data_IF_203398266459
#
_entry.id   IF_203398266459
#
_cell.length_a   1.000
_cell.length_b   1.000
_cell.length_c   1.000
_cell.angle_alpha   90.00
_cell.angle_beta   90.00
_cell.angle_gamma   90.00
#
_symmetry.space_group_name_H-M   'P 1'
#
loop_
_entity.id
_entity.type
_entity.pdbx_description
1 polymer ?
#
# COMPACT_ATOMS: atom_id res chain seq x y z
N UNK A 1 13.24 4.35 6.82
CA UNK A 1 12.89 3.51 6.03
C UNK A 1 11.22 4.29 6.77
N UNK A 2 10.85 3.27 7.76
CA UNK A 2 9.82 3.84 8.72
C UNK A 2 9.10 4.82 8.65
N UNK A 3 10.07 6.24 8.81
CA UNK A 3 9.13 7.72 8.41
C UNK A 3 9.24 8.06 6.75
N UNK A 4 9.71 7.15 5.78
CA UNK A 4 9.37 7.60 4.18
C UNK A 4 7.65 6.77 4.69
N UNK A 5 7.70 5.43 4.62
CA UNK A 5 6.26 5.05 4.70
C UNK A 5 5.21 5.48 5.39
N UNK A 6 5.41 6.42 6.48
CA UNK A 6 4.60 7.23 7.49
C UNK A 6 4.56 8.42 6.66
N UNK A 7 5.06 8.83 5.96
CA UNK A 7 4.80 10.26 5.44
C UNK A 7 3.96 10.56 3.79
N UNK A 8 4.45 8.51 3.77
CA UNK A 8 3.27 8.17 2.41
C UNK A 8 2.37 8.00 2.69
N UNK A 9 1.50 7.52 3.95
CA UNK A 9 0.65 6.94 4.22
C UNK A 9 -0.43 8.34 5.05
N UNK A 10 0.45 9.13 5.30
CA UNK A 10 -0.61 9.95 6.01
C UNK A 10 -0.55 10.93 4.55
N UNK A 11 -0.11 11.22 3.62
CA UNK A 11 -0.46 11.55 2.18
C UNK A 11 -1.64 11.38 1.78
N UNK A 12 -1.81 9.43 1.57
CA UNK A 12 -2.68 9.05 0.98
C UNK A 12 -4.31 9.05 1.92
N UNK A 13 -3.92 9.06 3.18
CA UNK A 13 -5.25 9.63 4.21
C UNK A 13 -5.62 10.79 4.05
N UNK A 14 -4.82 11.97 3.74
CA UNK A 14 -5.44 13.15 3.54
C UNK A 14 -6.12 13.52 2.20
N UNK A 15 -5.12 12.15 1.38
CA UNK A 15 -5.96 12.35 -0.13
C UNK A 15 -7.63 11.29 0.21
N UNK A 16 -8.11 10.94 0.91
CA UNK A 16 -9.53 10.42 1.50
C UNK A 16 -8.99 9.16 0.31
N UNK A 17 -7.78 8.10 0.86
CA UNK A 17 -7.16 6.69 0.44
C UNK A 17 -7.57 6.48 1.57
N UNK A 18 -8.46 5.14 1.77
CA UNK A 18 -8.97 4.32 2.87
C UNK A 18 -8.05 3.11 3.05
N UNK A 19 -8.22 2.22 1.68
CA UNK A 19 -7.92 0.50 1.48
C UNK A 19 -6.85 0.96 0.44
N UNK A 20 -5.86 0.45 0.51
CA UNK A 20 -4.76 -0.28 -0.53
C UNK A 20 -4.53 -2.01 -0.65
N UNK A 21 -4.26 -2.29 -1.73
CA UNK A 21 -3.45 -3.35 -2.01
C UNK A 21 -2.37 -3.78 -2.97
N UNK A 22 -1.38 -4.51 -2.89
CA UNK A 22 -0.22 -4.59 -3.46
C UNK A 22 -0.54 -5.60 -4.75
N UNK A 23 -0.09 -5.56 -5.59
CA UNK A 23 0.21 -5.93 -6.98
C UNK A 23 1.16 -5.83 -8.25
N UNK A 24 2.54 -6.75 -7.69
CA UNK A 24 3.63 -6.38 -8.34
C UNK A 24 3.89 -5.62 -9.17
N UNK A 25 4.94 -4.90 -8.54
CA UNK A 25 5.70 -3.76 -8.82
C UNK A 25 4.64 -2.51 -9.04
N UNK A 26 3.50 -3.05 -7.88
CA UNK A 26 2.14 -1.64 -8.28
C UNK A 26 1.10 -1.82 -7.36
N UNK A 27 0.87 -0.40 -6.25
CA UNK A 27 -0.22 -0.73 -5.57
C UNK A 27 -0.89 0.22 -5.81
N UNK A 28 -1.96 -0.50 -5.91
CA UNK A 28 -3.67 -0.28 -6.81
C UNK A 28 -4.11 0.36 -5.34
N UNK A 29 -4.97 1.41 -5.18
CA UNK A 29 -5.78 2.03 -4.58
C UNK A 29 -6.85 1.75 -4.56
N UNK A 30 -7.86 1.42 -3.95
CA UNK A 30 -9.61 0.84 -4.09
C UNK A 30 -10.29 2.64 -4.31
N UNK A 31 -10.21 2.72 -6.02
CA UNK A 31 -11.69 3.96 -6.13
C UNK A 31 -11.67 3.38 -7.45
N UNK A 32 -11.42 2.57 -8.48
CA UNK A 32 -11.62 2.36 -10.25
C UNK A 32 -11.03 3.58 -10.95
N UNK A 33 -10.67 4.05 -12.15
CA UNK A 33 -10.00 3.02 -13.09
C UNK A 33 -8.71 3.32 -13.48
N UNK A 34 -7.39 3.16 -13.54
CA UNK A 34 -6.27 3.31 -14.75
C UNK A 34 -6.00 2.73 -15.64
N UNK A 35 -6.12 2.99 -16.86
CA UNK A 35 -6.15 2.28 -18.04
C UNK A 35 -4.02 3.63 -18.19
N UNK A 36 -3.65 2.88 -18.74
CA UNK A 36 -1.67 2.98 -19.20
C UNK A 36 -0.91 3.01 -17.75
N UNK A 37 -0.08 1.95 -17.68
CA UNK A 37 1.26 1.77 -17.04
C UNK A 37 2.45 2.07 -17.74
N UNK A 38 2.38 4.16 -17.47
CA UNK A 38 4.19 4.10 -17.40
C UNK A 38 4.75 4.01 -16.11
N UNK A 39 5.66 3.21 -16.03
CA UNK A 39 6.42 2.70 -14.83
C UNK A 39 7.13 3.60 -14.43
N UNK A 40 6.43 4.29 -13.39
CA UNK A 40 7.44 5.06 -11.94
C UNK A 40 7.72 3.57 -11.48
N UNK A 41 8.94 3.91 -11.39
CA UNK A 41 9.89 2.76 -10.75
C UNK A 41 9.35 2.86 -8.81
N UNK A 42 8.30 2.01 -8.87
CA UNK A 42 7.72 2.18 -7.60
C UNK A 42 8.63 1.70 -6.20
N UNK A 43 8.80 2.51 -5.50
CA UNK A 43 9.53 2.48 -4.33
C UNK A 43 8.83 1.87 -3.36
N UNK A 44 7.23 1.42 -3.77
CA UNK A 44 6.48 0.35 -2.90
C UNK A 44 6.79 -1.00 -3.05
N UNK A 45 7.55 -1.38 -3.59
CA UNK A 45 8.14 -2.24 -3.78
C UNK A 45 8.94 -2.71 -2.76
N UNK A 46 10.00 -1.70 -2.26
CA UNK A 46 11.07 -1.47 -1.35
C UNK A 46 10.34 -1.06 0.03
N UNK A 47 9.35 -0.78 0.10
CA UNK A 47 8.08 -0.33 1.26
C UNK A 47 7.35 -1.16 1.41
N UNK A 48 6.49 -1.25 2.56
CA UNK A 48 5.42 -2.08 2.87
C UNK A 48 5.46 -3.16 2.41
N UNK A 49 6.93 -4.18 3.05
CA UNK A 49 6.92 -5.34 3.23
C UNK A 49 6.16 -6.48 3.73
N UNK A 50 5.47 -5.61 4.58
CA UNK A 50 4.24 -6.25 5.40
C UNK A 50 2.69 -6.50 4.69
N UNK A 51 3.19 -5.52 3.70
CA UNK A 51 1.53 -5.68 3.10
C UNK A 51 1.33 -7.07 1.74
N UNK A 52 0.53 -8.21 1.79
CA UNK A 52 1.06 -8.61 1.17
C UNK A 52 0.57 -8.47 -0.51
N UNK A 53 1.72 -9.31 -1.61
CA UNK A 53 1.54 -9.08 -2.95
C UNK A 53 0.61 -10.43 -3.16
N UNK A 54 -0.34 -9.61 -3.78
CA UNK A 54 -1.66 -10.79 -4.45
C UNK A 54 -1.42 -11.13 -5.39
N UNK A 55 -0.19 -10.89 -6.14
CA UNK A 55 -0.13 -11.13 -6.98
C UNK A 55 1.17 -13.00 -7.40
N UNK A 56 1.46 -12.93 -6.17
CA UNK A 56 1.98 -14.39 -5.78
C UNK A 56 0.51 -15.26 -5.61
N UNK A 57 -0.54 -14.95 -5.73
CA UNK A 57 -1.60 -16.07 -5.39
C UNK A 57 -2.85 -16.01 -6.90
N UNK A 58 -2.43 -17.01 -7.33
CA UNK A 58 -3.40 -17.19 -8.75
C UNK A 58 -4.89 -17.40 -8.78
N UNK A 59 -5.25 -16.92 -7.31
CA UNK A 59 -6.77 -16.76 -7.67
C UNK A 59 -6.99 -16.14 -6.62
N UNK A 60 -6.41 -14.83 -6.38
CA UNK A 60 -6.65 -13.78 -4.93
C UNK A 60 -7.56 -12.64 -6.01
N UNK A 61 -8.23 -12.21 -4.85
CA UNK A 61 -8.88 -10.92 -5.42
C UNK A 61 -8.16 -9.62 -4.80
N UNK A 62 -8.26 -8.39 -4.54
CA UNK A 62 -8.27 -7.23 -4.17
C UNK A 62 -8.74 -7.22 -2.70
N UNK A 63 -9.92 -7.32 -3.03
CA UNK A 63 -10.92 -8.00 -1.10
C UNK A 63 -10.27 -8.80 -0.31
N UNK A 64 -9.69 -9.70 -0.54
CA UNK A 64 -9.16 -10.60 0.05
C UNK A 64 -7.85 -10.45 0.96
N UNK A 65 -7.19 -9.17 0.50
CA UNK A 65 -5.97 -8.76 0.59
C UNK A 65 -5.46 -7.14 0.74
N UNK A 66 -6.38 -6.63 1.23
CA UNK A 66 -6.76 -4.73 1.18
C UNK A 66 -6.53 -4.70 2.13
N UNK A 67 -5.65 -3.70 2.77
CA UNK A 67 -5.19 -3.26 4.25
C UNK A 67 -5.85 -1.43 4.13
N UNK A 68 -6.23 -1.52 5.37
CA UNK A 68 -6.64 -0.29 6.54
C UNK A 68 -5.39 0.90 5.97
N UNK A 69 -5.46 1.77 5.51
CA UNK A 69 -4.30 2.75 5.61
C UNK A 69 -4.10 3.06 7.33
N UNK A 70 -5.43 3.31 7.95
CA UNK A 70 -5.24 3.68 9.62
C UNK A 70 -4.65 2.97 10.09
N UNK A 71 -4.65 1.47 9.69
CA UNK A 71 -4.00 0.15 10.83
C UNK A 71 -2.45 0.62 10.13
N UNK A 72 -2.16 0.66 9.08
CA UNK A 72 -0.56 0.63 8.76
C UNK A 72 -0.27 1.85 9.67
N UNK A 73 -0.85 3.02 9.35
CA UNK A 73 -0.55 4.33 10.26
C UNK A 73 -0.09 4.20 11.83
N UNK A 74 -0.65 2.87 12.04
CA UNK A 74 -0.88 2.45 13.54
C UNK A 74 0.46 1.97 13.83
N UNK A 75 0.90 1.18 13.10
CA UNK A 75 1.76 -0.28 13.17
C UNK A 75 2.93 1.04 12.89
N UNK A 76 2.98 1.69 12.11
CA UNK A 76 4.55 2.32 11.89
C UNK A 76 4.65 3.21 12.90
N UNK A 77 3.53 4.05 13.46
CA UNK A 77 4.27 5.04 14.92
C UNK A 77 4.52 3.88 16.32
N UNK A 78 3.77 2.43 16.26
CA UNK A 78 3.84 1.61 17.30
C UNK A 78 5.52 1.02 17.39
N UNK A 79 5.97 0.70 16.37
CA UNK A 79 7.50 0.50 15.66
C UNK A 79 8.54 1.60 15.57
N UNK A 80 7.73 2.96 15.48
CA UNK A 80 8.69 3.96 15.87
C UNK A 80 9.33 4.08 17.20
N UNK A 81 8.35 3.82 18.30
CA UNK A 81 8.49 4.13 19.37
C UNK A 81 9.53 3.18 20.49
N UNK A 82 9.53 1.87 19.63
CA UNK A 82 10.66 0.73 20.18
C UNK A 82 11.96 1.21 19.66
#
# INVERSE_FOLDING_TARGET
>A
MNELELLLLKMWKDCGIEQIYKYKNRINAYRESLPNRELFYDLTYQLFKDVEDIADYEHSSPEEYKVEVENLIKSRKEFAKQ
#
